data_IF_850716697240
#
_entry.id   IF_850716697240
#
_cell.length_a   1.000
_cell.length_b   1.000
_cell.length_c   1.000
_cell.angle_alpha   90.00
_cell.angle_beta   90.00
_cell.angle_gamma   90.00
#
_symmetry.space_group_name_H-M   'P 1'
#
loop_
_entity.id
_entity.type
_entity.pdbx_description
1 polymer ?
#
# COMPACT_ATOMS: atom_id res chain seq x y z
N UNK A 1 50.45 17.53 -2.15
CA UNK A 1 48.78 17.62 -1.89
C UNK A 1 48.83 16.29 -1.70
N UNK A 2 47.90 16.23 -0.41
CA UNK A 2 47.02 14.68 0.03
C UNK A 2 46.67 14.31 -0.51
N UNK A 3 46.25 13.06 -1.34
CA UNK A 3 45.07 13.24 -2.18
C UNK A 3 44.25 12.29 -1.36
N UNK A 4 43.06 13.16 -1.16
CA UNK A 4 42.02 12.83 -0.23
C UNK A 4 41.46 11.42 -0.71
N UNK A 5 41.58 9.97 -0.71
CA UNK A 5 40.71 8.95 -1.41
C UNK A 5 39.29 9.25 -1.11
N UNK A 6 38.30 9.42 -2.10
CA UNK A 6 37.14 9.53 -1.87
C UNK A 6 36.70 8.84 -0.33
N UNK A 7 35.95 9.05 0.32
CA UNK A 7 35.12 8.59 1.21
C UNK A 7 34.14 8.17 0.58
N UNK A 8 33.86 6.70 0.76
CA UNK A 8 32.77 6.48 0.16
C UNK A 8 31.43 6.81 0.60
N UNK A 9 30.90 7.63 -0.39
CA UNK A 9 29.41 8.37 -0.04
C UNK A 9 29.01 7.61 0.82
N UNK A 10 28.42 7.81 1.55
CA UNK A 10 27.26 7.29 1.90
C UNK A 10 25.99 7.34 1.69
N UNK A 11 25.79 5.31 1.65
CA UNK A 11 24.58 5.35 0.97
C UNK A 11 22.87 5.82 1.11
N UNK A 12 22.62 6.31 0.21
CA UNK A 12 21.69 7.28 0.83
C UNK A 12 19.98 7.11 0.73
N UNK A 13 20.00 5.39 0.44
CA UNK A 13 18.66 4.38 0.46
C UNK A 13 19.57 3.06 1.36
N UNK A 14 18.34 3.21 2.02
CA UNK A 14 18.47 2.10 2.74
C UNK A 14 17.51 1.33 2.50
N UNK A 15 17.15 -0.38 2.98
CA UNK A 15 16.11 -1.80 2.70
C UNK A 15 16.31 -2.21 3.87
N UNK A 16 15.11 -2.34 5.01
CA UNK A 16 15.16 -3.11 5.93
C UNK A 16 13.90 -4.25 5.90
N UNK A 17 14.64 -5.34 6.08
CA UNK A 17 13.61 -6.24 6.17
C UNK A 17 13.46 -6.78 7.62
N UNK A 18 11.96 -6.39 7.98
CA UNK A 18 10.97 -7.04 8.71
C UNK A 18 10.63 -8.58 8.96
N UNK A 19 10.94 -9.10 10.54
CA UNK A 19 10.89 -10.38 10.44
C UNK A 19 10.59 -11.17 9.61
N UNK A 20 10.50 -12.69 9.88
CA UNK A 20 10.95 -13.48 8.77
C UNK A 20 11.18 -13.33 7.31
N UNK A 21 9.49 -12.97 7.00
CA UNK A 21 9.24 -13.06 5.49
C UNK A 21 9.86 -11.58 4.68
N UNK A 22 10.39 -10.38 5.42
CA UNK A 22 10.51 -9.36 5.12
C UNK A 22 12.56 -9.65 5.22
N UNK A 23 13.03 -10.14 6.03
CA UNK A 23 14.36 -10.77 6.11
C UNK A 23 14.70 -11.66 5.05
N UNK A 24 13.72 -12.67 4.63
CA UNK A 24 14.14 -13.58 3.47
C UNK A 24 14.68 -12.80 1.98
N UNK A 25 13.13 -11.35 2.29
CA UNK A 25 13.62 -10.74 0.71
C UNK A 25 14.66 -9.89 0.63
N UNK A 26 14.67 -9.58 1.86
CA UNK A 26 16.09 -8.79 2.02
C UNK A 26 17.77 -9.05 2.12
N UNK A 27 17.59 -10.96 2.58
CA UNK A 27 18.54 -11.98 2.60
C UNK A 27 18.49 -12.10 0.56
N UNK A 28 17.81 -12.48 0.00
CA UNK A 28 17.47 -12.39 -1.51
C UNK A 28 18.42 -11.31 -2.35
N UNK A 29 17.98 -10.09 -1.81
CA UNK A 29 18.10 -9.01 -2.86
C UNK A 29 19.79 -8.79 -1.96
N UNK A 30 20.32 -9.03 -1.51
CA UNK A 30 21.62 -9.15 -1.15
C UNK A 30 22.15 -10.05 -1.41
N UNK A 31 22.16 -11.25 -2.09
CA UNK A 31 22.45 -12.17 -3.09
C UNK A 31 22.82 -12.01 -4.27
N UNK A 32 21.46 -10.97 -4.72
CA UNK A 32 21.47 -10.55 -6.37
C UNK A 32 22.87 -9.20 -6.53
N UNK A 33 23.16 -8.42 -5.32
CA UNK A 33 24.01 -7.63 -5.57
C UNK A 33 23.46 -6.55 -5.59
N UNK A 34 22.66 -5.67 -5.45
CA UNK A 34 21.58 -4.76 -5.42
C UNK A 34 22.44 -3.67 -5.13
N UNK A 35 23.51 -2.87 -6.25
CA UNK A 35 24.38 -1.59 -5.82
C UNK A 35 23.96 -0.39 -5.24
N UNK A 36 24.55 0.82 -4.38
CA UNK A 36 24.36 1.69 -3.38
C UNK A 36 23.10 1.54 -2.51
N UNK A 37 23.14 0.71 -2.27
CA UNK A 37 21.24 0.61 -1.00
C UNK A 37 22.49 -0.26 -0.04
N UNK A 38 22.03 -0.04 1.24
CA UNK A 38 22.40 -0.57 2.50
C UNK A 38 20.93 -1.36 3.18
N UNK A 39 21.57 -2.86 2.98
CA UNK A 39 20.76 -4.01 3.49
C UNK A 39 20.84 -3.74 5.21
N UNK A 40 19.80 -3.91 5.98
CA UNK A 40 19.45 -4.16 7.19
C UNK A 40 18.48 -5.11 7.48
N UNK A 41 18.50 -6.06 8.00
CA UNK A 41 17.30 -6.94 8.71
C UNK A 41 17.37 -6.84 10.38
N UNK A 42 15.49 -6.73 10.46
CA UNK A 42 15.54 -6.20 11.92
C UNK A 42 14.85 -7.58 12.13
N UNK A 43 14.42 -8.43 13.10
CA UNK A 43 13.41 -9.36 14.02
C UNK A 43 14.05 -9.25 15.43
N UNK A 44 12.80 -9.78 16.17
CA UNK A 44 12.37 -10.16 17.43
C UNK A 44 13.45 -11.50 17.74
N UNK A 45 13.89 -12.59 16.74
CA UNK A 45 14.14 -13.68 16.97
C UNK A 45 15.73 -13.44 16.66
N UNK A 46 16.74 -13.92 17.41
CA UNK A 46 18.46 -13.72 17.30
C UNK A 46 18.62 -14.90 16.49
N UNK A 47 18.16 -16.12 16.50
CA UNK A 47 18.12 -17.31 15.39
C UNK A 47 18.24 -17.13 13.89
N UNK A 48 17.21 -16.18 13.87
CA UNK A 48 16.79 -15.67 12.28
C UNK A 48 18.04 -14.82 11.61
N UNK A 49 18.22 -13.82 12.96
CA UNK A 49 19.03 -13.10 12.70
C UNK A 49 20.41 -13.58 12.41
N UNK A 50 21.06 -14.66 13.24
CA UNK A 50 22.06 -15.12 13.03
C UNK A 50 22.45 -15.78 12.04
N UNK A 51 21.36 -16.44 10.96
CA UNK A 51 21.28 -17.21 9.88
C UNK A 51 21.51 -16.12 8.49
N UNK A 52 21.26 -14.78 8.63
CA UNK A 52 21.47 -13.91 7.91
C UNK A 52 22.74 -13.54 7.13
N UNK A 53 22.74 -13.44 6.07
CA UNK A 53 24.05 -13.51 5.13
C UNK A 53 23.97 -11.64 5.16
N UNK A 54 23.02 -11.14 5.60
CA UNK A 54 23.17 -9.29 5.73
C UNK A 54 23.74 -9.06 7.19
N UNK A 55 24.53 -8.19 6.66
CA UNK A 55 26.34 -7.54 7.69
C UNK A 55 25.16 -6.99 8.71
N UNK A 56 24.24 -5.92 8.55
CA UNK A 56 23.64 -4.90 9.09
C UNK A 56 22.73 -5.51 10.17
N UNK A 57 22.20 -6.15 10.97
CA UNK A 57 21.36 -6.91 11.73
C UNK A 57 20.95 -6.27 13.15
N UNK A 58 19.78 -5.97 13.61
CA UNK A 58 18.84 -5.14 14.92
C UNK A 58 17.89 -6.05 15.21
N UNK A 59 18.26 -6.42 16.60
CA UNK A 59 17.54 -7.33 17.33
C UNK A 59 15.97 -6.42 18.33
N UNK A 60 14.91 -6.95 18.32
CA UNK A 60 13.97 -5.80 18.87
C UNK A 60 14.16 -6.70 19.80
N UNK A 61 13.64 -5.69 20.99
CA UNK A 61 13.35 -6.53 22.19
C UNK A 61 14.77 -6.88 22.64
N UNK A 62 14.77 -7.35 23.95
CA UNK A 62 15.44 -7.95 24.87
C UNK A 62 15.74 -9.95 25.00
N UNK A 63 14.76 -10.18 24.54
CA UNK A 63 14.46 -11.42 24.73
C UNK A 63 15.19 -12.47 23.64
N UNK A 64 14.80 -11.89 22.32
CA UNK A 64 15.30 -12.59 21.07
C UNK A 64 14.66 -14.14 20.89
N UNK A 65 13.30 -14.61 21.40
CA UNK A 65 12.73 -15.72 21.47
C UNK A 65 12.04 -15.65 19.95
N UNK A 66 11.61 -14.55 19.47
CA UNK A 66 10.72 -14.56 18.75
C UNK A 66 9.55 -13.67 19.06
N UNK A 67 8.28 -13.06 18.41
CA UNK A 67 7.19 -12.66 18.76
C UNK A 67 6.03 -13.65 18.85
N UNK A 68 6.23 -14.56 17.99
CA UNK A 68 5.44 -16.02 18.56
C UNK A 68 3.63 -15.57 17.98
N UNK A 69 3.63 -15.01 16.59
CA UNK A 69 2.99 -14.27 15.71
C UNK A 69 2.05 -13.73 16.59
N UNK A 70 2.33 -12.87 17.56
CA UNK A 70 1.49 -11.73 18.22
C UNK A 70 2.12 -10.40 17.88
N UNK A 71 1.11 -9.88 16.81
CA UNK A 71 1.95 -8.41 16.84
C UNK A 71 2.17 -7.17 17.98
N UNK A 72 1.18 -7.51 18.63
CA UNK A 72 1.60 -6.47 20.08
C UNK A 72 2.92 -6.48 20.68
N UNK A 73 3.39 -7.96 21.00
CA UNK A 73 4.63 -8.55 21.40
C UNK A 73 5.88 -7.98 20.69
N UNK A 74 5.36 -7.73 19.24
CA UNK A 74 6.50 -7.33 18.28
C UNK A 74 6.44 -5.79 18.56
N UNK A 75 5.65 -5.33 18.74
CA UNK A 75 5.51 -3.83 18.57
C UNK A 75 5.95 -3.28 19.44
N UNK A 76 5.45 -3.69 20.69
CA UNK A 76 6.54 -3.51 22.36
C UNK A 76 7.74 -4.03 22.16
N UNK A 77 8.25 -5.14 21.69
CA UNK A 77 10.00 -5.37 21.21
C UNK A 77 10.68 -3.92 20.09
N UNK A 78 9.38 -3.70 19.40
CA UNK A 78 10.07 -2.34 18.39
C UNK A 78 10.12 -1.49 19.43
N UNK A 79 9.10 -0.66 20.15
CA UNK A 79 9.35 0.36 21.21
C UNK A 79 10.44 0.86 22.38
N UNK A 80 10.83 -0.76 22.61
CA UNK A 80 11.95 -0.47 23.23
C UNK A 80 13.00 -0.80 22.72
N UNK A 81 13.15 -0.83 21.14
CA UNK A 81 14.33 -0.82 20.38
C UNK A 81 14.74 0.68 19.70
N UNK A 82 13.79 1.47 19.96
CA UNK A 82 13.59 2.48 19.43
C UNK A 82 14.62 3.58 19.26
N UNK A 83 15.89 3.70 19.63
CA UNK A 83 16.90 4.11 20.24
C UNK A 83 17.90 3.91 19.37
N UNK A 84 18.13 2.40 19.21
CA UNK A 84 19.01 1.70 18.17
C UNK A 84 17.78 1.99 17.13
N UNK A 85 16.69 1.85 16.42
CA UNK A 85 16.74 2.45 15.28
C UNK A 85 17.17 3.33 14.82
N UNK A 86 16.83 4.58 15.75
CA UNK A 86 17.10 6.23 15.33
C UNK A 86 18.66 5.92 15.04
N UNK A 87 19.52 5.19 16.18
CA UNK A 87 20.82 5.63 15.49
C UNK A 87 21.14 4.76 14.14
N UNK A 88 20.26 3.52 13.74
CA UNK A 88 20.18 3.09 12.64
C UNK A 88 20.13 3.88 11.53
N UNK A 89 19.49 4.61 11.39
CA UNK A 89 18.64 5.53 10.61
C UNK A 89 19.40 7.22 10.34
N UNK A 90 20.41 7.08 11.25
CA UNK A 90 20.84 8.61 11.78
C UNK A 90 22.36 8.51 10.97
N UNK A 91 22.66 7.95 9.94
CA UNK A 91 23.71 7.84 9.39
C UNK A 91 23.91 8.51 7.86
N UNK A 92 22.88 9.25 7.33
CA UNK A 92 22.84 10.38 6.39
C UNK A 92 21.64 9.61 5.13
N UNK A 93 20.91 8.59 5.67
CA UNK A 93 19.87 7.84 4.90
C UNK A 93 18.80 9.30 4.72
N UNK A 94 18.04 9.25 3.47
CA UNK A 94 17.41 9.75 2.60
C UNK A 94 15.98 9.00 2.51
N UNK A 95 16.27 7.84 2.17
CA UNK A 95 14.78 6.96 2.08
C UNK A 95 15.49 5.60 2.71
N UNK A 96 14.12 5.02 3.11
CA UNK A 96 14.01 3.60 3.66
C UNK A 96 12.71 3.21 3.08
N UNK A 97 13.24 1.59 2.52
CA UNK A 97 12.34 0.52 2.21
C UNK A 97 11.97 0.04 3.03
N UNK A 98 10.79 -0.13 3.61
CA UNK A 98 10.71 -1.12 4.64
C UNK A 98 9.76 -2.70 3.83
N UNK A 99 10.58 -3.85 4.39
CA UNK A 99 9.82 -4.72 3.55
C UNK A 99 9.38 -5.78 4.56
N UNK A 100 7.88 -6.29 4.65
CA UNK A 100 7.55 -7.15 5.27
C UNK A 100 6.72 -7.96 5.15
N UNK A 101 6.44 -9.57 5.41
CA UNK A 101 5.43 -10.34 5.64
C UNK A 101 4.32 -9.84 6.28
N UNK A 102 2.93 -9.77 6.19
CA UNK A 102 2.22 -9.35 6.98
C UNK A 102 1.60 -10.58 7.73
N UNK A 103 0.76 -10.59 8.32
CA UNK A 103 -0.20 -11.89 9.55
C UNK A 103 1.04 -12.81 10.55
N UNK A 104 2.13 -12.15 10.27
CA UNK A 104 3.40 -12.92 11.38
C UNK A 104 2.90 -11.77 12.52
N UNK A 105 4.17 -12.00 13.58
CA UNK A 105 4.56 -10.97 14.39
C UNK A 105 5.13 -10.37 14.42
N UNK A 106 6.42 -10.26 14.23
CA UNK A 106 7.53 -9.34 14.19
C UNK A 106 7.14 -7.90 12.57
N UNK A 107 7.06 -8.91 11.46
CA UNK A 107 6.29 -7.72 10.37
C UNK A 107 5.38 -7.20 10.63
N UNK A 108 3.89 -7.42 11.12
CA UNK A 108 2.95 -6.95 10.98
C UNK A 108 2.59 -6.17 12.15
N UNK A 109 3.74 -5.86 13.35
CA UNK A 109 3.26 -5.09 14.40
C UNK A 109 5.10 -4.42 14.67
N UNK A 110 6.01 -4.95 14.36
CA UNK A 110 6.92 -4.32 14.54
C UNK A 110 7.55 -3.04 13.20
N UNK A 111 7.19 -3.68 11.78
CA UNK A 111 6.98 -2.46 10.54
C UNK A 111 6.20 -1.20 10.97
N UNK A 112 4.99 -0.83 11.31
CA UNK A 112 4.65 0.42 11.52
C UNK A 112 5.11 0.97 12.28
N UNK A 113 6.23 0.73 13.72
CA UNK A 113 6.74 1.18 14.55
C UNK A 113 7.62 1.82 13.67
N UNK A 114 8.52 0.91 13.09
CA UNK A 114 9.96 1.36 12.32
C UNK A 114 9.84 2.52 11.44
N UNK A 115 8.74 2.25 10.29
CA UNK A 115 7.98 3.01 9.04
C UNK A 115 7.98 4.65 9.86
N UNK A 116 6.81 4.87 11.30
CA UNK A 116 6.37 5.85 11.91
C UNK A 116 8.24 6.78 12.33
N UNK A 117 9.06 6.22 12.94
CA UNK A 117 10.32 6.76 13.48
C UNK A 117 10.91 7.07 12.18
N UNK A 118 10.56 6.63 11.38
CA UNK A 118 11.75 6.91 9.78
C UNK A 118 10.99 8.26 9.59
N UNK A 119 9.50 8.03 9.08
CA UNK A 119 8.90 9.22 8.51
C UNK A 119 8.91 10.53 9.54
N UNK A 120 8.55 10.69 11.09
CA UNK A 120 9.46 11.26 12.33
C UNK A 120 10.66 12.26 12.08
N UNK A 121 11.77 11.13 11.45
CA UNK A 121 13.13 11.30 11.27
C UNK A 121 13.20 12.38 9.83
N UNK A 122 11.87 12.92 8.81
CA UNK A 122 11.90 13.26 7.54
C UNK A 122 12.67 12.64 6.51
N UNK A 123 12.63 10.92 6.92
CA UNK A 123 13.58 10.10 5.10
C UNK A 123 12.05 9.70 5.32
N UNK A 124 12.36 9.60 3.39
CA UNK A 124 11.33 9.08 2.70
C UNK A 124 10.74 7.75 2.87
N UNK A 125 9.96 7.54 3.31
CA UNK A 125 9.56 6.29 4.15
C UNK A 125 8.53 5.28 2.97
N UNK A 126 8.93 4.27 2.29
CA UNK A 126 7.88 3.46 1.45
C UNK A 126 7.95 1.81 2.01
N UNK A 127 6.98 1.35 2.05
CA UNK A 127 6.36 0.33 3.02
C UNK A 127 6.61 -1.06 1.47
N UNK A 128 7.05 -2.10 1.37
CA UNK A 128 6.70 -2.94 0.22
C UNK A 128 6.33 -4.36 1.46
N UNK A 129 4.97 -4.64 1.23
CA UNK A 129 4.30 -5.46 1.87
C UNK A 129 4.04 -6.90 1.44
N UNK A 130 3.37 -7.78 1.60
CA UNK A 130 2.88 -9.23 1.34
C UNK A 130 1.37 -9.12 1.91
N UNK A 131 0.41 -9.64 1.85
CA UNK A 131 -0.79 -10.12 2.37
C UNK A 131 -0.21 -11.54 1.96
N UNK A 132 -0.67 -12.74 3.06
CA UNK A 132 -0.38 -14.14 3.23
C UNK A 132 -1.16 -14.99 2.16
N UNK A 133 -1.03 -16.52 1.58
CA UNK A 133 -1.69 -16.51 0.70
C UNK A 133 -2.66 -17.29 1.49
N UNK A 134 -4.56 -17.65 0.80
CA UNK A 134 -5.48 -18.31 1.60
C UNK A 134 -5.21 -19.48 1.95
N UNK A 135 -4.39 -20.48 2.02
CA UNK A 135 -4.08 -21.33 2.49
C UNK A 135 -3.43 -21.57 3.55
N UNK A 136 -2.98 -20.31 4.13
CA UNK A 136 -2.60 -19.82 5.69
C UNK A 136 -3.48 -19.82 6.53
N UNK A 137 -4.42 -19.77 6.22
CA UNK A 137 -5.41 -19.17 7.04
C UNK A 137 -5.90 -17.62 7.22
N UNK A 138 -7.64 -17.97 7.44
CA UNK A 138 -8.34 -16.53 7.27
C UNK A 138 -7.86 -15.81 8.92
N UNK A 139 -7.98 -16.11 9.76
CA UNK A 139 -7.02 -15.20 11.00
C UNK A 139 -5.61 -14.75 11.07
N UNK A 140 -4.92 -15.34 9.70
CA UNK A 140 -3.44 -14.59 9.22
C UNK A 140 -3.33 -13.43 8.30
N UNK A 141 -4.72 -13.74 7.80
CA UNK A 141 -4.94 -12.96 6.51
C UNK A 141 -5.61 -11.82 7.06
N UNK A 142 -6.53 -11.67 8.13
CA UNK A 142 -7.27 -10.56 9.32
C UNK A 142 -6.02 -9.75 9.71
N UNK A 143 -4.97 -10.46 10.30
CA UNK A 143 -4.45 -9.98 11.31
C UNK A 143 -3.25 -8.97 9.74
N UNK A 144 -2.88 -9.76 8.43
CA UNK A 144 -1.94 -9.22 7.43
C UNK A 144 -2.70 -7.88 7.25
N UNK A 145 -4.44 -7.47 7.01
CA UNK A 145 -5.10 -6.68 6.53
C UNK A 145 -4.71 -5.36 7.61
N UNK A 146 -5.37 -5.72 9.05
CA UNK A 146 -4.66 -4.76 9.81
C UNK A 146 -3.35 -4.59 10.16
N UNK A 147 -2.70 -5.20 9.64
CA UNK A 147 -0.79 -4.67 9.52
C UNK A 147 -0.68 -3.51 8.21
N UNK A 148 -1.49 -3.62 7.28
CA UNK A 148 -1.06 -3.45 6.19
C UNK A 148 -1.96 -1.82 6.46
N UNK A 149 -3.17 -1.93 7.05
CA UNK A 149 -3.85 -0.50 7.70
C UNK A 149 -2.94 0.07 8.10
N UNK A 150 -2.17 -0.28 9.72
CA UNK A 150 -1.35 0.45 10.15
C UNK A 150 -0.41 0.98 9.54
N UNK A 151 0.35 0.21 8.89
CA UNK A 151 1.56 0.55 7.79
C UNK A 151 1.24 1.70 6.77
N UNK A 152 0.28 1.51 6.73
CA UNK A 152 -0.20 2.80 5.78
C UNK A 152 -0.60 4.22 6.19
N UNK A 153 -0.55 4.10 7.51
CA UNK A 153 -0.54 5.69 8.45
C UNK A 153 0.87 5.67 8.44
N UNK A 154 1.95 5.37 8.33
CA UNK A 154 3.07 5.34 8.62
C UNK A 154 4.09 5.89 7.77
N UNK A 155 4.20 5.43 6.34
CA UNK A 155 4.73 5.72 5.37
C UNK A 155 4.13 6.49 4.54
N UNK A 156 4.87 7.36 3.27
CA UNK A 156 4.51 7.78 1.95
C UNK A 156 4.06 7.32 1.25
N UNK A 157 4.75 6.11 0.99
CA UNK A 157 3.94 4.80 0.03
C UNK A 157 4.07 3.77 0.38
N UNK A 158 2.99 2.95 0.10
CA UNK A 158 2.77 1.61 0.37
C UNK A 158 2.21 0.87 -0.72
N UNK A 159 3.25 -0.25 -1.27
CA UNK A 159 3.14 -1.03 -1.93
C UNK A 159 2.37 -2.99 -1.63
N UNK A 160 1.72 -2.69 -1.80
CA UNK A 160 0.90 -4.00 -1.38
C UNK A 160 0.81 -5.21 -1.93
N UNK A 161 1.69 -6.30 -2.20
CA UNK A 161 1.61 -7.72 -3.04
C UNK A 161 0.58 -8.65 -2.40
N UNK A 162 -0.38 -9.37 -2.99
CA UNK A 162 -1.22 -10.60 -2.96
C UNK A 162 -0.47 -11.61 -3.36
N UNK A 163 0.34 -11.98 -2.15
CA UNK A 163 0.47 -13.51 -2.36
C UNK A 163 -0.62 -14.53 -3.42
N UNK A 164 -1.75 -14.33 -3.44
CA UNK A 164 -2.55 -15.27 -3.57
C UNK A 164 -2.51 -14.91 -5.26
N UNK A 165 -2.57 -13.62 -5.51
CA UNK A 165 -2.76 -13.35 -7.30
C UNK A 165 -0.95 -14.15 -7.58
N UNK A 166 -0.39 -14.52 -6.91
CA UNK A 166 1.14 -15.42 -7.88
C UNK A 166 0.74 -16.92 -7.86
N UNK A 167 -0.05 -17.28 -7.02
CA UNK A 167 -1.00 -18.70 -7.14
C UNK A 167 -1.77 -18.75 -8.07
N UNK A 168 -2.75 -17.74 -8.69
CA UNK A 168 -3.34 -17.93 -10.23
C UNK A 168 -1.99 -17.74 -11.25
N UNK A 169 -1.12 -17.48 -11.13
CA UNK A 169 -0.47 -17.33 -12.35
C UNK A 169 0.70 -18.38 -12.41
N UNK A 170 1.16 -18.92 -11.29
CA UNK A 170 2.30 -19.85 -10.93
C UNK A 170 1.50 -20.67 -10.30
N UNK A 171 0.28 -21.75 -10.81
CA UNK A 171 -0.50 -22.83 -10.29
C UNK A 171 0.13 -24.22 -10.15
N UNK A 172 1.27 -24.08 -11.25
CA UNK A 172 2.56 -25.11 -11.55
C UNK A 172 3.44 -25.40 -10.20
N UNK A 173 3.51 -24.45 -9.20
CA UNK A 173 5.05 -24.34 -8.53
C UNK A 173 4.71 -24.99 -7.48
N UNK A 174 6.13 -25.22 -6.86
CA UNK A 174 5.52 -26.14 -5.24
C UNK A 174 5.67 -25.05 -4.37
N UNK A 175 5.40 -25.44 -2.93
CA UNK A 175 4.72 -24.32 -2.27
C UNK A 175 6.04 -23.60 -2.20
N UNK A 176 7.50 -24.31 -1.89
CA UNK A 176 8.38 -23.42 -1.68
C UNK A 176 9.05 -22.47 -2.72
N UNK A 177 8.76 -23.05 -4.02
CA UNK A 177 9.10 -21.61 -5.16
C UNK A 177 7.79 -21.08 -4.74
N UNK A 178 6.85 -21.21 -4.79
CA UNK A 178 5.82 -19.79 -4.83
C UNK A 178 5.96 -18.58 -3.50
N UNK A 179 6.53 -19.42 -2.56
CA UNK A 179 7.70 -18.31 -1.46
C UNK A 179 8.42 -17.65 -1.90
N UNK A 180 9.42 -18.43 -2.53
CA UNK A 180 10.27 -17.66 -3.01
C UNK A 180 9.82 -17.00 -4.08
N UNK A 181 9.24 -16.69 -4.75
CA UNK A 181 8.59 -16.07 -5.94
C UNK A 181 7.59 -15.10 -5.19
N UNK A 182 7.06 -14.96 -3.88
CA UNK A 182 6.83 -13.94 -3.01
C UNK A 182 8.13 -12.94 -2.88
N UNK A 183 8.80 -13.71 -2.57
CA UNK A 183 10.19 -12.75 -1.61
C UNK A 183 10.82 -12.66 -3.29
N UNK A 184 11.24 -12.71 -4.29
CA UNK A 184 11.29 -11.97 -5.85
C UNK A 184 10.39 -11.23 -5.86
N UNK A 185 9.49 -11.06 -5.71
CA UNK A 185 8.69 -9.99 -5.83
C UNK A 185 8.83 -8.42 -5.46
N UNK A 186 8.91 -9.23 -3.98
CA UNK A 186 9.48 -7.74 -2.69
C UNK A 186 10.83 -7.14 -3.47
N UNK A 187 11.67 -8.38 -4.32
CA UNK A 187 13.12 -7.60 -4.08
C UNK A 187 13.06 -7.41 -5.13
N UNK A 188 12.00 -7.26 -6.61
CA UNK A 188 11.75 -6.68 -7.63
C UNK A 188 11.39 -5.21 -7.37
N UNK A 189 10.74 -4.74 -6.68
CA UNK A 189 10.25 -3.93 -6.40
C UNK A 189 10.82 -2.86 -5.85
N UNK A 190 11.38 -3.31 -4.53
CA UNK A 190 12.63 -2.20 -4.07
C UNK A 190 13.70 -1.97 -4.89
N UNK A 191 14.47 -3.09 -5.91
CA UNK A 191 14.89 -3.04 -6.74
C UNK A 191 15.00 -2.23 -7.86
N UNK A 192 13.90 -2.47 -8.46
CA UNK A 192 13.26 -1.55 -9.75
C UNK A 192 13.35 0.20 -8.99
N UNK A 193 12.98 0.61 -7.91
CA UNK A 193 13.00 1.62 -7.80
C UNK A 193 14.18 2.76 -7.56
N UNK A 194 15.20 1.56 -6.73
CA UNK A 194 16.39 1.69 -5.63
C UNK A 194 17.14 2.28 -7.31
N UNK A 195 17.56 1.32 -8.29
CA UNK A 195 17.99 1.39 -9.48
C UNK A 195 17.73 3.03 -10.65
N UNK A 196 16.34 2.86 -10.46
CA UNK A 196 15.72 4.37 -10.63
C UNK A 196 16.44 5.69 -10.63
N UNK A 197 16.83 5.38 -9.36
CA UNK A 197 17.92 6.53 -8.05
C UNK A 197 18.90 6.35 -8.44
N UNK A 198 19.60 5.18 -8.44
CA UNK A 198 20.91 5.21 -8.58
C UNK A 198 22.11 4.80 -9.49
N UNK A 199 21.05 4.19 -10.91
CA UNK A 199 21.80 3.87 -12.13
C UNK A 199 21.40 5.44 -13.14
N UNK A 200 22.42 5.60 -13.73
CA UNK A 200 22.86 6.91 -14.06
C UNK A 200 22.23 6.34 -16.00
N UNK A 201 21.25 7.79 -16.33
CA UNK A 201 20.08 7.41 -17.30
C UNK A 201 20.65 8.29 -18.37
N UNK A 202 20.19 8.28 -19.90
CA UNK A 202 20.13 9.33 -20.69
C UNK A 202 19.50 10.65 -20.30
N UNK A 203 18.44 10.01 -19.93
CA UNK A 203 17.03 10.92 -19.69
C UNK A 203 17.12 10.45 -17.94
N UNK A 204 18.10 10.86 -17.57
CA UNK A 204 18.07 11.08 -15.83
C UNK A 204 16.97 11.03 -14.55
N UNK A 205 16.65 9.92 -13.61
CA UNK A 205 15.08 10.72 -12.63
C UNK A 205 16.72 10.78 -11.75
N UNK A 206 16.06 11.55 -10.41
CA UNK A 206 16.80 12.11 -9.63
C UNK A 206 15.83 11.68 -8.36
N UNK A 207 16.93 11.49 -7.45
CA UNK A 207 16.30 11.38 -5.99
C UNK A 207 14.94 12.09 -5.70
N UNK A 208 15.12 13.14 -6.06
CA UNK A 208 13.60 14.36 -6.03
C UNK A 208 12.60 14.28 -6.66
N UNK A 209 12.56 13.62 -7.89
CA UNK A 209 11.65 13.33 -9.03
C UNK A 209 10.94 11.46 -8.51
N UNK A 210 11.71 10.78 -7.70
CA UNK A 210 11.28 10.12 -7.35
C UNK A 210 10.60 10.29 -5.46
N UNK A 211 11.40 11.25 -4.88
CA UNK A 211 10.34 11.54 -3.51
C UNK A 211 9.39 12.31 -4.05
N UNK A 212 9.05 12.91 -5.62
CA UNK A 212 8.01 13.93 -5.42
C UNK A 212 6.54 12.99 -6.01
N UNK A 213 7.14 11.89 -6.50
CA UNK A 213 6.15 10.61 -6.57
C UNK A 213 5.29 10.39 -5.91
N UNK A 214 6.80 9.33 -4.80
CA UNK A 214 5.96 8.64 -3.83
C UNK A 214 5.86 9.57 -2.26
N UNK A 215 6.34 10.56 -2.18
CA UNK A 215 5.85 11.56 -0.72
C UNK A 215 4.54 11.68 -0.72
N UNK A 216 3.69 11.33 0.43
CA UNK A 216 2.10 11.20 0.54
C UNK A 216 1.42 10.66 -0.55
N UNK A 217 2.21 9.72 -1.14
CA UNK A 217 1.63 9.17 -2.46
C UNK A 217 0.29 7.71 -1.73
N UNK A 218 0.24 7.61 -0.56
CA UNK A 218 -0.68 6.64 -0.59
C UNK A 218 -0.45 5.19 -0.32
N UNK A 219 -1.70 4.79 -1.69
CA UNK A 219 -0.88 3.33 -2.10
C UNK A 219 0.08 3.59 -3.30
N UNK A 220 0.78 2.60 -3.27
CA UNK A 220 1.57 2.87 -4.64
C UNK A 220 1.47 1.37 -5.49
N UNK A 221 1.55 1.19 -7.06
CA UNK A 221 1.06 0.13 -7.60
C UNK A 221 2.40 0.47 -8.55
N UNK A 222 3.48 -0.72 -8.66
CA UNK A 222 4.57 -0.57 -9.55
C UNK A 222 4.67 -1.90 -10.22
N UNK A 223 4.94 -2.11 -11.30
CA UNK A 223 4.89 -2.98 -12.51
C UNK A 223 6.26 -2.94 -13.43
N UNK A 224 6.68 -4.12 -14.32
CA UNK A 224 7.87 -3.89 -15.04
C UNK A 224 7.03 -4.82 -15.86
N UNK A 225 7.35 -4.62 -17.46
CA UNK A 225 7.30 -5.74 -18.26
C UNK A 225 8.20 -5.57 -19.49
N UNK A 226 8.79 -6.51 -20.63
CA UNK A 226 9.18 -6.64 -21.52
C UNK A 226 8.83 -7.14 -22.77
N UNK A 227 9.45 -6.55 -23.42
CA UNK A 227 9.23 -6.48 -25.04
C UNK A 227 9.86 -6.51 -25.70
N UNK A 228 9.69 -7.16 -27.31
CA UNK A 228 10.99 -7.94 -28.56
C UNK A 228 10.22 -7.74 -29.62
N UNK A 229 11.72 -7.15 -30.44
CA UNK A 229 10.57 -7.18 -32.22
C UNK A 229 9.90 -6.18 -32.49
N UNK A 230 9.10 -6.21 -33.35
CA UNK A 230 8.37 -5.46 -34.09
C UNK A 230 7.09 -4.94 -32.85
N UNK A 231 7.04 -3.66 -32.76
CA UNK A 231 6.01 -3.24 -31.26
C UNK A 231 6.50 -3.38 -29.95
N UNK A 232 7.91 -3.79 -29.40
CA UNK A 232 8.55 -4.13 -28.96
C UNK A 232 7.99 -2.85 -27.06
N UNK A 233 7.96 -1.82 -27.71
CA UNK A 233 7.65 -0.79 -26.54
C UNK A 233 6.32 -0.83 -26.24
N UNK A 234 5.23 -1.55 -26.77
CA UNK A 234 3.84 -1.33 -26.72
C UNK A 234 3.56 -2.38 -26.06
N UNK A 235 4.56 -3.57 -26.57
CA UNK A 235 4.85 -5.08 -25.96
C UNK A 235 4.85 -5.05 -24.41
N UNK A 236 6.07 -4.56 -24.29
CA UNK A 236 6.43 -4.34 -22.73
C UNK A 236 5.40 -3.37 -21.83
N UNK A 237 4.86 -1.97 -22.40
CA UNK A 237 3.72 -1.44 -21.95
C UNK A 237 2.97 -2.82 -21.66
N UNK A 238 2.25 -2.98 -22.60
CA UNK A 238 1.30 -4.28 -22.34
C UNK A 238 1.63 -5.20 -21.35
N UNK A 239 2.65 -5.97 -21.40
CA UNK A 239 3.14 -6.87 -20.76
C UNK A 239 3.42 -5.99 -18.73
N UNK A 240 3.69 -4.94 -18.70
CA UNK A 240 3.95 -4.83 -17.69
C UNK A 240 2.08 -4.36 -16.84
N UNK A 241 1.32 -3.82 -17.69
CA UNK A 241 -0.27 -3.45 -17.15
C UNK A 241 -0.89 -4.96 -17.06
N UNK A 242 -0.28 -5.76 -17.43
CA UNK A 242 -1.16 -6.83 -17.04
C UNK A 242 0.06 -8.15 -16.23
N UNK A 243 0.77 -7.01 -15.66
CA UNK A 243 1.49 -7.78 -14.26
C UNK A 243 0.34 -7.86 -13.25
N UNK A 244 0.86 -9.14 -12.70
CA UNK A 244 -0.32 -9.73 -11.14
C UNK A 244 0.48 -8.85 -10.04
N UNK A 245 1.28 -7.48 -10.56
CA UNK A 245 1.65 -6.67 -9.04
C UNK A 245 0.28 -5.71 -8.96
N UNK A 246 -0.15 -5.65 -10.35
CA UNK A 246 -1.15 -4.21 -10.32
C UNK A 246 -2.53 -4.82 -9.88
N UNK A 247 -2.66 -5.94 -9.36
CA UNK A 247 -4.01 -6.20 -8.16
C UNK A 247 -5.20 -5.59 -8.61
N UNK A 248 -5.42 -5.98 -10.23
CA UNK A 248 -6.48 -5.40 -11.21
C UNK A 248 -7.15 -3.82 -10.73
N UNK A 249 -6.13 -3.15 -10.35
CA UNK A 249 -6.14 -1.70 -9.71
C UNK A 249 -5.72 -1.22 -11.68
N UNK A 250 -7.16 -0.03 -11.81
CA UNK A 250 -6.81 1.07 -12.91
C UNK A 250 -5.69 2.04 -12.69
N UNK A 251 -4.88 1.73 -13.38
CA UNK A 251 -3.33 2.75 -12.96
C UNK A 251 -3.95 4.14 -13.99
N UNK A 252 -4.18 4.02 -14.97
CA UNK A 252 -4.77 5.03 -15.15
C UNK A 252 -5.72 6.00 -14.51
N UNK A 253 -6.02 5.92 -13.15
CA UNK A 253 -6.76 6.46 -11.80
C UNK A 253 -5.69 6.86 -11.08
N UNK A 254 -4.26 7.04 -11.31
CA UNK A 254 -3.30 7.21 -10.44
C UNK A 254 -2.96 8.61 -10.66
N UNK A 255 -2.68 9.80 -9.40
CA UNK A 255 -2.61 11.00 -9.51
C UNK A 255 -0.97 11.33 -10.00
N UNK A 256 -0.11 10.40 -9.48
CA UNK A 256 1.59 10.71 -9.84
C UNK A 256 1.86 9.37 -10.79
N UNK A 257 2.50 9.39 -11.91
CA UNK A 257 2.94 8.86 -12.80
C UNK A 257 4.96 8.48 -12.92
N UNK A 258 5.46 7.43 -12.46
CA UNK A 258 6.87 7.55 -13.23
C UNK A 258 7.35 6.17 -13.77
N UNK A 259 7.22 6.63 -14.84
CA UNK A 259 7.69 5.64 -16.10
C UNK A 259 9.39 5.68 -16.24
N UNK A 260 10.06 4.51 -16.23
CA UNK A 260 11.18 4.25 -17.02
C UNK A 260 11.27 2.94 -17.93
N UNK A 261 12.05 3.71 -19.41
CA UNK A 261 12.50 3.02 -20.07
C UNK A 261 13.84 2.52 -20.46
N UNK A 262 14.04 1.20 -20.35
CA UNK A 262 15.27 0.65 -20.35
C UNK A 262 15.99 0.05 -21.58
N UNK A 263 16.73 -0.07 -22.34
CA UNK A 263 17.05 -0.54 -23.79
C UNK A 263 18.99 -0.46 -23.78
N UNK A 264 18.60 -1.92 -25.21
CA UNK A 264 20.65 -1.65 -24.86
C UNK A 264 20.84 -1.06 -26.56
N UNK A 265 22.60 -0.04 -26.26
CA UNK A 265 22.79 0.14 -27.26
C UNK A 265 22.73 -0.38 -28.72
N UNK A 266 22.66 -2.37 -28.40
CA UNK A 266 22.97 -2.82 -29.47
C UNK A 266 21.47 -2.67 -30.07
N UNK A 267 20.15 -2.43 -29.78
CA UNK A 267 19.22 -2.07 -30.24
C UNK A 267 18.58 -0.61 -29.88
N UNK A 268 18.93 0.17 -30.33
CA UNK A 268 18.47 1.90 -29.60
C UNK A 268 16.87 1.81 -29.70
N UNK A 269 16.49 2.83 -28.89
CA UNK A 269 15.04 3.47 -29.33
C UNK A 269 15.11 4.26 -30.21
N UNK A 270 14.22 3.84 -30.63
CA UNK A 270 13.93 4.94 -32.45
C UNK A 270 12.38 5.84 -31.73
N UNK A 271 12.59 7.04 -32.29
CA UNK A 271 11.57 8.06 -32.90
C UNK A 271 10.55 7.71 -32.74
N UNK A 272 10.38 6.46 -33.88
CA UNK A 272 8.89 6.18 -34.00
C UNK A 272 7.91 5.59 -32.87
N UNK A 273 9.44 4.66 -32.38
CA UNK A 273 8.76 3.64 -30.78
C UNK A 273 8.10 4.69 -29.46
N UNK A 274 8.19 6.08 -29.74
CA UNK A 274 7.95 7.22 -28.45
C UNK A 274 6.52 7.72 -28.77
N UNK A 275 6.02 7.20 -30.16
CA UNK A 275 4.54 7.13 -30.69
C UNK A 275 3.27 6.47 -29.31
N UNK A 276 4.18 5.43 -29.51
CA UNK A 276 3.70 4.13 -28.23
C UNK A 276 3.25 4.61 -26.77
N UNK A 277 4.99 5.23 -26.14
CA UNK A 277 4.50 5.86 -24.99
C UNK A 277 3.81 7.15 -24.90
N UNK A 278 3.53 7.85 -26.40
CA UNK A 278 2.45 8.57 -26.31
C UNK A 278 0.95 8.18 -26.51
N UNK A 279 0.73 7.16 -26.65
CA UNK A 279 -0.72 6.72 -26.62
C UNK A 279 -0.64 6.42 -25.54
N UNK A 280 0.40 5.61 -24.77
CA UNK A 280 0.26 4.78 -23.04
C UNK A 280 -0.65 6.45 -22.41
N UNK A 281 0.20 7.80 -22.77
CA UNK A 281 0.07 8.38 -21.71
C UNK A 281 -1.16 9.28 -21.78
N UNK A 282 -1.27 9.10 -23.15
CA UNK A 282 -2.65 10.24 -23.51
C UNK A 282 -4.22 9.22 -22.87
N UNK A 283 -4.09 8.28 -22.67
CA UNK A 283 -4.81 7.29 -21.76
C UNK A 283 -5.08 8.45 -20.31
N UNK A 284 -3.95 9.16 -19.62
CA UNK A 284 -3.90 9.32 -18.38
C UNK A 284 -4.89 10.65 -18.25
N UNK A 285 -5.04 11.01 -17.04
CA UNK A 285 -6.36 12.34 -16.83
C UNK A 285 -5.12 13.26 -17.00
N UNK A 286 -5.45 14.40 -17.69
CA UNK A 286 -4.78 15.88 -17.60
C UNK A 286 -4.05 16.26 -16.71
N UNK A 287 -4.28 15.96 -15.58
CA UNK A 287 -3.84 17.15 -14.48
C UNK A 287 -2.78 15.74 -13.33
N UNK A 288 -2.77 14.49 -14.26
CA UNK A 288 -1.72 13.60 -13.28
C UNK A 288 -0.17 13.88 -13.87
N UNK A 289 0.57 14.45 -12.59
CA UNK A 289 1.64 14.57 -12.55
C UNK A 289 2.98 13.25 -12.93
N UNK A 290 3.42 13.78 -14.27
CA UNK A 290 3.96 12.52 -14.84
C UNK A 290 6.22 12.72 -14.92
N UNK A 291 6.67 12.03 -14.12
CA UNK A 291 7.75 11.92 -14.45
C UNK A 291 8.54 10.53 -15.39
N UNK A 292 9.40 10.80 -16.18
CA UNK A 292 10.22 9.80 -17.02
C UNK A 292 11.60 9.78 -17.17
N UNK A 293 12.08 8.78 -17.59
CA UNK A 293 13.26 8.32 -17.97
C UNK A 293 13.71 7.33 -18.40
N UNK A 294 14.75 7.35 -19.31
CA UNK A 294 15.53 6.65 -20.21
C UNK A 294 17.40 6.52 -19.98
N UNK A 295 16.88 4.77 -19.63
CA UNK A 295 18.67 3.78 -19.37
C UNK A 295 18.95 3.18 -20.33
N UNK A 296 20.26 2.87 -19.99
CA UNK A 296 20.83 1.92 -20.98
C UNK A 296 21.18 0.69 -20.33
N UNK A 297 20.66 -0.70 -20.87
CA UNK A 297 20.62 -1.69 -19.81
C UNK A 297 21.32 -2.88 -20.90
N UNK A 298 22.56 -3.21 -21.10
CA UNK A 298 22.95 -3.76 -22.19
C UNK A 298 23.24 -5.24 -21.80
N UNK A 299 22.51 -5.65 -20.56
CA UNK A 299 21.80 -6.91 -21.00
C UNK A 299 20.49 -7.31 -21.48
N UNK A 300 19.84 -6.55 -21.71
CA UNK A 300 18.33 -6.57 -22.45
C UNK A 300 18.63 -7.02 -23.89
N UNK A 301 19.66 -6.69 -24.77
CA UNK A 301 20.18 -6.85 -26.01
C UNK A 301 19.09 -6.15 -26.77
N UNK A 302 18.33 -6.93 -27.08
CA UNK A 302 17.04 -6.71 -28.02
C UNK A 302 15.87 -6.49 -27.74
N UNK A 303 15.84 -6.39 -26.22
CA UNK A 303 14.48 -6.56 -25.71
C UNK A 303 14.62 -4.65 -25.08
N UNK A 304 12.90 -4.64 -24.81
CA UNK A 304 12.95 -3.31 -24.24
C UNK A 304 11.86 -3.57 -22.64
N UNK A 305 12.75 -3.08 -21.76
CA UNK A 305 12.12 -3.01 -20.43
C UNK A 305 11.23 -1.84 -20.19
N UNK A 306 10.15 -2.15 -20.01
CA UNK A 306 9.23 -0.64 -19.30
C UNK A 306 8.95 -0.72 -18.16
N UNK A 307 9.11 0.12 -17.26
CA UNK A 307 9.11 -0.06 -15.80
C UNK A 307 7.71 1.05 -15.53
N UNK A 308 7.03 1.01 -14.68
CA UNK A 308 6.34 2.12 -13.99
C UNK A 308 5.67 1.89 -13.02
N UNK A 309 5.71 2.86 -11.99
CA UNK A 309 5.56 3.34 -10.58
C UNK A 309 4.25 4.82 -10.62
N UNK A 310 2.93 3.94 -9.93
CA UNK A 310 2.05 5.23 -9.97
C UNK A 310 1.19 5.28 -8.54
N UNK A 311 1.38 6.21 -8.36
CA UNK A 311 0.65 6.42 -6.64
C UNK A 311 -1.02 7.45 -7.17
N UNK A 312 -1.30 7.62 -5.48
CA UNK A 312 -2.43 8.07 -5.53
C UNK A 312 -3.78 7.43 -5.12
N UNK A 313 -3.28 6.56 -5.15
CA UNK A 313 -4.89 5.55 -4.75
C UNK A 313 -4.89 5.17 -3.16
N UNK A 314 -6.33 5.32 -3.01
CA UNK A 314 -6.77 4.97 -1.57
C UNK A 314 -6.03 3.68 -0.89
N UNK A 315 -6.37 3.19 0.25
CA UNK A 315 -6.31 1.82 0.80
C UNK A 315 -7.41 0.81 0.57
N UNK A 316 -8.72 1.45 0.22
CA UNK A 316 -9.93 1.46 0.31
C UNK A 316 -9.64 0.37 -1.38
N UNK A 317 -8.76 0.87 -2.48
CA UNK A 317 -8.36 0.36 -3.87
C UNK A 317 -7.60 -0.61 -3.33
N UNK A 318 -6.55 -1.52 -2.45
CA UNK A 318 -6.39 -2.66 -2.36
C UNK A 318 -7.29 -3.71 -2.06
N UNK A 319 -7.27 -4.89 -2.93
CA UNK A 319 -8.04 -5.70 -3.34
C UNK A 319 -8.38 -6.66 -1.88
N UNK A 320 -9.84 -6.23 -1.21
CA UNK A 320 -10.04 -7.07 -0.02
C UNK A 320 -10.39 -6.35 1.47
N UNK A 321 -9.59 -4.92 1.13
CA UNK A 321 -9.43 -3.58 2.06
C UNK A 321 -10.82 -3.41 2.55
N UNK A 322 -11.65 -2.66 1.22
CA UNK A 322 -12.81 -1.97 0.88
C UNK A 322 -13.70 -2.64 2.03
N UNK A 323 -14.17 -3.93 1.87
CA UNK A 323 -15.78 -5.03 2.36
C UNK A 323 -14.84 -4.64 4.16
N UNK A 324 -13.26 -4.64 4.20
CA UNK A 324 -13.47 -5.48 5.85
C UNK A 324 -13.63 -3.50 6.32
N UNK A 325 -12.70 -2.57 5.73
CA UNK A 325 -13.26 -0.90 6.17
C UNK A 325 -14.70 -1.06 6.29
N UNK A 326 -15.60 -0.87 5.34
CA UNK A 326 -17.27 -0.77 5.13
C UNK A 326 -17.78 -1.72 6.42
N UNK A 327 -17.15 -2.75 6.95
CA UNK A 327 -17.56 -3.96 7.72
C UNK A 327 -17.27 -2.74 9.57
N UNK A 328 -15.76 -2.71 9.23
CA UNK A 328 -15.53 -2.30 10.62
C UNK A 328 -16.24 -0.88 11.26
N UNK A 329 -16.06 0.02 10.04
CA UNK A 329 -17.21 1.23 9.93
C UNK A 329 -18.63 1.05 10.51
N UNK A 330 -19.14 0.00 10.40
CA UNK A 330 -20.59 -0.76 10.89
C UNK A 330 -20.54 -0.83 11.86
N UNK A 331 -19.29 -1.90 12.70
CA UNK A 331 -19.25 -2.05 13.70
C UNK A 331 -18.93 -1.81 14.86
N UNK A 332 -17.75 -0.24 14.43
CA UNK A 332 -17.62 1.18 15.44
C UNK A 332 -18.73 1.94 15.70
N UNK A 333 -20.00 2.14 14.59
CA UNK A 333 -21.05 2.48 14.56
C UNK A 333 -21.72 2.17 15.24
N UNK A 334 -22.22 0.77 15.63
CA UNK A 334 -23.12 -0.28 16.05
C UNK A 334 -22.36 0.03 17.89
N UNK A 335 -21.34 0.00 18.06
CA UNK A 335 -20.68 -0.09 19.19
C UNK A 335 -20.31 1.32 20.21
N UNK A 336 -20.44 2.30 19.00
CA UNK A 336 -20.66 3.73 19.25
C UNK A 336 -21.91 3.53 20.26
N UNK A 337 -23.16 3.24 18.85
CA UNK A 337 -24.51 3.51 19.91
C UNK A 337 -25.22 2.35 21.22
N UNK A 338 -24.32 1.04 21.29
CA UNK A 338 -24.33 0.46 22.13
C UNK A 338 -23.80 1.50 23.67
N UNK A 339 -22.91 2.17 23.17
CA UNK A 339 -22.58 2.44 24.80
C UNK A 339 -23.47 4.07 24.71
N UNK A 340 -23.87 4.23 23.61
CA UNK A 340 -24.48 5.76 24.69
C UNK A 340 -25.87 5.40 24.50
N UNK A 341 -26.73 3.84 24.45
CA UNK A 341 -27.84 3.57 24.73
C UNK A 341 -27.02 2.70 26.56
N UNK A 342 -26.49 2.61 26.91
CA UNK A 342 -25.55 2.24 28.42
C UNK A 342 -25.72 3.12 29.13
N UNK A 343 -24.84 4.24 28.42
CA UNK A 343 -25.06 5.81 29.36
C UNK A 343 -26.27 6.20 29.57
N UNK A 344 -27.36 6.05 28.61
CA UNK A 344 -28.41 6.47 28.31
C UNK A 344 -29.64 6.06 29.62
N UNK A 345 -29.35 4.49 29.47
CA UNK A 345 -29.73 4.02 30.81
C UNK A 345 -29.45 3.71 32.41
N UNK A 346 -28.32 4.56 31.92
CA UNK A 346 -27.36 4.76 33.66
C UNK A 346 -27.75 6.20 33.64
N UNK A 347 -28.25 6.86 32.99
CA UNK A 347 -28.69 8.36 33.29
C UNK A 347 -29.67 8.18 33.87
N UNK A 348 -30.87 7.78 32.95
CA UNK A 348 -32.20 7.57 33.12
C UNK A 348 -32.65 6.65 34.77
N UNK A 349 -31.87 5.86 35.17
CA UNK A 349 -31.65 5.10 36.46
C UNK A 349 -30.66 5.78 37.29
N UNK A 350 -30.23 6.99 36.98
CA UNK A 350 -29.77 7.91 37.68
C UNK A 350 -30.49 9.10 38.46
N UNK A 351 -31.51 9.56 37.25
CA UNK A 351 -32.63 10.45 37.51
C UNK A 351 -33.66 9.67 37.99
N UNK A 352 -34.46 8.24 38.16
CA UNK A 352 -34.99 7.94 38.85
C UNK A 352 -34.66 7.75 40.38
N UNK A 353 -33.48 8.38 40.64
CA UNK A 353 -33.13 7.77 42.17
C UNK A 353 -33.13 9.30 42.46
N UNK A 354 -32.21 10.30 42.01
CA UNK A 354 -31.80 11.84 42.17
C UNK A 354 -33.05 12.78 41.75
N UNK A 355 -33.77 12.51 41.09
CA UNK A 355 -34.58 13.32 40.02
C UNK A 355 -34.79 13.52 39.21
N UNK A 356 -35.12 13.81 38.25
CA UNK A 356 -35.19 13.64 36.33
C UNK A 356 -34.68 15.03 35.97
N UNK A 357 -34.49 16.04 36.68
CA UNK A 357 -33.86 17.45 36.40
C UNK A 357 -32.45 17.62 36.62
N UNK A 358 -31.88 16.50 37.43
CA UNK A 358 -30.54 16.55 38.52
C UNK A 358 -29.73 16.63 37.29
N UNK A 359 -29.70 15.73 36.20
CA UNK A 359 -28.65 15.19 35.14
C UNK A 359 -28.93 15.53 33.87
N UNK A 360 -30.40 16.28 34.09
CA UNK A 360 -30.59 17.01 32.22
C UNK A 360 -29.28 18.07 32.24
N UNK A 361 -28.40 18.69 32.60
CA UNK A 361 -27.38 19.89 32.23
C UNK A 361 -25.95 19.60 32.20
N UNK A 362 -25.58 17.83 32.26
CA UNK A 362 -24.30 17.58 31.87
C UNK A 362 -23.85 17.64 30.55
N UNK A 363 -23.47 18.65 29.65
CA UNK A 363 -23.16 19.00 28.61
C UNK A 363 -23.06 17.51 27.16
N UNK A 364 -24.63 17.57 27.24
CA UNK A 364 -25.13 17.06 25.52
C UNK A 364 -24.64 18.01 24.68
N UNK A 365 -23.55 17.84 24.29
CA UNK A 365 -22.61 18.75 22.74
C UNK A 365 -24.16 17.54 22.10
N UNK A 366 -24.99 18.48 21.23
CA UNK A 366 -25.94 18.05 20.64
C UNK A 366 -25.25 17.68 19.63
N UNK A 367 -24.59 15.93 19.33
CA UNK A 367 -24.52 15.64 18.33
C UNK A 367 -25.69 15.77 17.07
N UNK A 368 -24.77 16.65 16.09
CA UNK A 368 -25.58 16.54 14.69
C UNK A 368 -25.52 14.90 13.92
N UNK A 369 -26.97 15.09 13.66
CA UNK A 369 -26.77 14.04 12.64
C UNK A 369 -26.50 14.12 11.20
N UNK A 370 -25.28 13.73 11.15
CA UNK A 370 -24.48 13.95 9.84
C UNK A 370 -24.69 13.01 8.92
N UNK A 371 -24.81 13.15 7.42
CA UNK A 371 -25.21 12.28 6.10
C UNK A 371 -23.84 11.90 5.69
N UNK A 372 -24.10 11.13 5.54
CA UNK A 372 -22.15 10.62 4.86
C UNK A 372 -22.70 10.30 3.35
N UNK A 373 -22.39 11.07 2.33
CA UNK A 373 -22.44 10.25 0.64
C UNK A 373 -22.03 9.29 1.09
N UNK A 374 -22.41 8.49 0.34
CA UNK A 374 -21.94 7.07 -0.52
C UNK A 374 -21.69 7.91 -2.41
N UNK A 375 -20.36 7.59 -2.84
CA UNK A 375 -19.96 7.48 -4.36
C UNK A 375 -21.37 7.73 -5.25
N UNK A 376 -22.45 6.86 -4.99
CA UNK A 376 -23.53 6.44 -5.69
C UNK A 376 -24.53 7.81 -5.27
N UNK A 377 -24.69 8.09 -4.27
CA UNK A 377 -25.39 9.10 -3.64
C UNK A 377 -25.42 10.41 -4.27
N UNK A 378 -23.67 10.81 -4.88
CA UNK A 378 -23.44 11.73 -5.63
C UNK A 378 -23.45 12.29 -6.51
N UNK A 379 -24.09 11.02 -7.26
CA UNK A 379 -24.83 11.31 -8.46
C UNK A 379 -26.38 11.87 -8.45
N UNK A 380 -27.04 11.56 -7.34
CA UNK A 380 -28.45 11.10 -7.03
C UNK A 380 -28.86 13.03 -6.61
N UNK A 381 -29.64 14.01 -7.45
CA UNK A 381 -30.27 14.90 -7.01
C UNK A 381 -31.05 15.07 -5.96
N UNK A 382 -32.21 14.04 -5.73
CA UNK A 382 -32.78 13.95 -5.07
C UNK A 382 -32.20 14.00 -3.99
N UNK A 383 -31.21 12.73 -3.29
CA UNK A 383 -30.75 12.53 -2.05
C UNK A 383 -30.26 13.93 -1.66
N UNK A 384 -29.32 14.31 -2.68
CA UNK A 384 -28.51 15.95 -2.27
C UNK A 384 -29.37 16.71 -2.07
N UNK A 385 -30.73 16.72 -2.99
CA UNK A 385 -31.70 18.09 -2.24
C UNK A 385 -32.59 18.14 -1.21
N UNK A 386 -32.01 16.54 -0.41
CA UNK A 386 -32.82 16.11 0.89
C UNK A 386 -31.71 16.68 2.05
N UNK A 387 -31.04 16.25 1.77
CA UNK A 387 -29.73 16.61 2.88
C UNK A 387 -29.25 18.16 2.77
N UNK A 388 -29.85 19.06 1.74
CA UNK A 388 -29.18 20.53 1.75
C UNK A 388 -30.99 21.18 2.21
N UNK A 389 -31.69 20.68 2.29
CA UNK A 389 -33.24 21.53 2.66
C UNK A 389 -33.02 21.28 3.94
N UNK A 390 -32.29 20.09 4.32
CA UNK A 390 -32.75 19.60 6.20
C UNK A 390 -31.14 20.16 6.58
N UNK A 391 -31.20 21.05 7.52
CA UNK A 391 -30.16 21.88 8.19
C UNK A 391 -29.57 20.56 9.14
N UNK A 392 -28.13 20.32 9.50
CA UNK A 392 -28.23 19.02 10.27
C UNK A 392 -28.36 19.39 11.55
N UNK A 393 -28.72 20.59 12.26
CA UNK A 393 -29.20 20.65 13.77
C UNK A 393 -30.25 20.16 13.55
N UNK A 394 -31.40 20.27 12.37
CA UNK A 394 -33.02 19.72 12.61
C UNK A 394 -32.83 18.50 12.23
N UNK A 395 -32.01 17.49 11.77
CA UNK A 395 -32.12 16.23 11.04
C UNK A 395 -32.45 15.53 12.53
N UNK A 396 -33.72 14.58 12.19
CA UNK A 396 -33.77 13.43 13.38
C UNK A 396 -33.35 12.51 12.72
N UNK A 397 -33.55 11.27 13.92
CA UNK A 397 -33.08 9.79 13.23
C UNK A 397 -34.11 8.92 12.45
N UNK A 398 -34.80 9.52 12.36
CA UNK A 398 -36.30 9.38 11.07
C UNK A 398 -36.09 9.78 9.26
N UNK A 399 -35.52 10.90 9.66
CA UNK A 399 -35.77 12.10 8.48
C UNK A 399 -33.95 10.92 7.80
N UNK A 400 -33.11 10.80 8.33
CA UNK A 400 -31.81 9.88 7.78
C UNK A 400 -32.34 8.82 8.10
N UNK A 401 -33.25 7.74 8.45
CA UNK A 401 -33.87 6.72 7.61
C UNK A 401 -34.35 6.94 6.27
N UNK A 402 -35.20 8.19 6.61
CA UNK A 402 -35.68 8.15 4.73
C UNK A 402 -35.22 8.67 3.99
N UNK A 403 -34.08 9.19 4.50
CA UNK A 403 -33.02 9.54 2.89
C UNK A 403 -32.24 8.08 2.64
N UNK A 404 -31.72 7.12 3.88
CA UNK A 404 -31.54 5.90 3.30
C UNK A 404 -31.88 4.90 2.75
N UNK A 405 -33.75 4.73 2.81
CA UNK A 405 -34.76 4.11 2.45
C UNK A 405 -34.52 4.52 1.27
N UNK A 406 -34.58 5.84 0.70
CA UNK A 406 -34.73 5.74 -0.89
C UNK A 406 -33.24 5.70 -1.55
N UNK A 407 -32.57 5.58 -0.91
CA UNK A 407 -30.94 5.01 -1.38
C UNK A 407 -31.46 3.64 -1.54
N UNK A 408 -31.63 3.13 -0.91
CA UNK A 408 -31.74 1.63 -1.13
C UNK A 408 -32.96 1.21 -2.21
N UNK A 409 -33.80 1.89 -2.90
CA UNK A 409 -35.40 1.61 -3.23
C UNK A 409 -34.65 1.66 -4.48
N UNK A 410 -34.08 2.93 -4.99
CA UNK A 410 -33.65 3.24 -6.47
C UNK A 410 -32.33 2.43 -6.53
N UNK A 411 -31.86 1.63 -5.88
CA UNK A 411 -30.76 0.36 -6.02
C UNK A 411 -31.03 -0.58 -6.69
N UNK A 412 -32.51 -0.93 -6.01
CA UNK A 412 -33.31 -2.03 -5.87
C UNK A 412 -33.99 -2.02 -7.80
N UNK A 413 -34.87 -0.37 -7.88
CA UNK A 413 -35.04 -0.46 -9.53
C UNK A 413 -34.18 -0.37 -10.70
N UNK A 414 -32.63 0.01 -10.06
CA UNK A 414 -31.88 0.23 -11.01
C UNK A 414 -31.49 -1.49 -11.36
N UNK A 415 -31.15 -2.54 -10.39
CA UNK A 415 -31.19 -4.14 -10.28
C UNK A 415 -32.01 -4.65 -11.64
N UNK A 416 -33.37 -4.14 -11.65
CA UNK A 416 -34.45 -4.38 -11.76
C UNK A 416 -34.18 -4.15 -13.63
N UNK A 417 -34.50 -2.93 -13.76
CA UNK A 417 -33.86 -2.86 -15.33
C UNK A 417 -33.23 -3.04 -16.36
N UNK A 418 -31.92 -3.26 -15.57
CA UNK A 418 -31.03 -4.05 -16.31
C UNK A 418 -30.64 -5.45 -16.40
N UNK A 419 -32.21 -6.50 -15.77
CA UNK A 419 -32.00 -7.96 -15.94
C UNK A 419 -33.60 -7.89 -17.02
N UNK A 420 -34.38 -7.11 -17.30
CA UNK A 420 -35.45 -6.81 -18.50
C UNK A 420 -35.08 -6.75 -20.06
N UNK A 421 -33.72 -5.88 -19.96
CA UNK A 421 -33.57 -5.89 -21.63
C UNK A 421 -32.35 -6.64 -21.77
N UNK A 422 -32.42 -7.64 -21.58
CA UNK A 422 -31.15 -8.86 -21.98
C UNK A 422 -31.21 -10.18 -22.55
N UNK A 423 -32.93 -10.65 -23.24
CA UNK A 423 -33.21 -11.79 -23.98
C UNK A 423 -33.01 -11.67 -24.50
N UNK A 424 -32.22 -12.01 -25.58
CA UNK A 424 -32.03 -12.53 -26.93
C UNK A 424 -32.06 -13.88 -27.21
N UNK A 425 -33.25 -14.18 -27.24
CA UNK A 425 -33.93 -15.87 -27.55
C UNK A 425 -33.10 -16.46 -29.08
N UNK A 426 -32.47 -17.26 -28.93
CA UNK A 426 -31.67 -17.80 -30.21
C UNK A 426 -32.84 -19.32 -30.25
N UNK A 427 -33.60 -19.32 -31.36
CA UNK A 427 -33.86 -20.50 -31.86
C UNK A 427 -33.42 -21.48 -32.36
N UNK A 428 -33.29 -22.74 -32.57
CA UNK A 428 -32.51 -23.69 -33.35
C UNK A 428 -33.83 -24.26 -34.12
#
# INVERSE_FOLDING_TARGET
MPFDFPEENPTIIKVIGMGGGGGNAVNHMYKEGIHDVTFVVCNTDNQALAESPVPVKLQLGKEGLGAGNRPERAREAAEESIEDVKGMLNDGCKMVFITAGMGGGTGTGAAPIIAKTAKDMDILTVGIVTIPFLFEGNRKIDQALDGVEKMSQHVDALLVINNERLRDIYSDFSVMNAFGKADDTLSIAAKSIAEIITIRGTINLDFNDVKTVLKDGGVAIMSTGYGKGESRVSQAINDALHSPLLNNNDIFNSKKILFNISFSTKSELMMEEMNEVHDFMSKFGKDVETKWGLYIDESLEEQVKFTVLATGFGIKDVPGMDNMMNKRTIEEQKKLEELEEEEQRKDERRGDYYGKDTFKNSNKKKRHNIYIFSLEDLDNDDIISMVETTPTFQRTKTVLESIQSKAIAEEEETFNNDTENGGITITF
#
